data_IF_918525160982
#
_entry.id   IF_918525160982
#
_cell.length_a   1.000
_cell.length_b   1.000
_cell.length_c   1.000
_cell.angle_alpha   90.00
_cell.angle_beta   90.00
_cell.angle_gamma   90.00
#
_symmetry.space_group_name_H-M   'P 1'
#
loop_
_entity.id
_entity.type
_entity.pdbx_description
1 polymer ?
#
# COMPACT_ATOMS: atom_id res chain seq x y z
N UNK A 1 -38.15 9.42 -26.93
CA UNK A 1 -38.80 9.13 -27.79
C UNK A 1 -38.18 9.09 -29.48
N UNK A 2 -37.87 8.03 -29.66
CA UNK A 2 -36.97 7.67 -31.12
C UNK A 2 -37.89 7.72 -31.88
N UNK A 3 -37.80 8.50 -33.38
CA UNK A 3 -39.23 8.36 -34.61
C UNK A 3 -38.30 7.20 -35.24
N UNK A 4 -39.12 6.52 -35.59
CA UNK A 4 -38.90 5.38 -36.36
C UNK A 4 -38.56 5.55 -37.55
N UNK A 5 -37.61 4.82 -38.25
CA UNK A 5 -36.31 4.89 -39.28
C UNK A 5 -35.66 6.21 -39.48
N UNK A 6 -35.26 7.08 -38.44
CA UNK A 6 -34.24 7.93 -38.54
C UNK A 6 -33.05 7.25 -37.66
N UNK A 7 -32.00 6.59 -38.65
CA UNK A 7 -30.99 6.00 -37.69
C UNK A 7 -29.96 7.41 -37.22
N UNK A 8 -30.25 8.67 -37.96
CA UNK A 8 -29.42 9.70 -37.69
C UNK A 8 -29.52 10.24 -36.57
N UNK A 9 -30.08 10.31 -35.40
CA UNK A 9 -30.59 10.62 -34.54
C UNK A 9 -29.95 9.61 -33.50
N UNK A 10 -29.06 8.61 -33.61
CA UNK A 10 -28.63 7.75 -32.84
C UNK A 10 -26.62 7.27 -32.82
N UNK A 11 -26.26 8.49 -34.03
CA UNK A 11 -24.94 8.30 -34.31
C UNK A 11 -24.29 8.34 -33.16
N UNK A 12 -24.26 8.30 -31.54
CA UNK A 12 -23.31 8.11 -31.03
C UNK A 12 -23.23 6.28 -30.70
N UNK A 13 -24.35 5.91 -30.56
CA UNK A 13 -24.66 4.24 -30.52
C UNK A 13 -24.03 3.66 -31.46
N UNK A 14 -24.33 4.40 -32.60
CA UNK A 14 -23.67 3.41 -34.03
C UNK A 14 -22.20 3.23 -33.89
N UNK A 15 -21.06 4.51 -33.75
CA UNK A 15 -20.29 4.35 -33.59
C UNK A 15 -19.77 3.92 -32.17
N UNK A 16 -20.21 3.91 -30.90
CA UNK A 16 -19.88 3.06 -30.06
C UNK A 16 -20.32 1.50 -30.27
N UNK A 17 -21.11 1.09 -31.24
CA UNK A 17 -21.23 -0.34 -31.85
C UNK A 17 -20.20 -0.58 -32.66
N UNK A 18 -20.18 -0.07 -33.87
CA UNK A 18 -18.75 0.09 -34.72
C UNK A 18 -17.31 -0.14 -33.73
N UNK A 19 -17.28 0.36 -32.64
CA UNK A 19 -15.88 0.32 -32.20
C UNK A 19 -15.87 -1.49 -31.29
N UNK A 20 -17.67 -1.66 -30.57
CA UNK A 20 -17.53 -2.78 -30.13
C UNK A 20 -17.25 -3.79 -31.19
N UNK A 21 -18.22 -3.81 -32.10
CA UNK A 21 -17.65 -4.31 -33.34
C UNK A 21 -16.00 -4.71 -33.42
N UNK A 22 -15.26 -4.11 -33.70
CA UNK A 22 -14.05 -3.79 -34.33
C UNK A 22 -13.17 -4.70 -33.26
N UNK A 23 -13.81 -4.20 -31.74
CA UNK A 23 -12.75 -5.10 -30.66
C UNK A 23 -13.27 -6.26 -30.63
N UNK A 24 -14.57 -7.20 -31.56
CA UNK A 24 -15.05 -8.25 -31.01
C UNK A 24 -14.45 -9.30 -32.02
N UNK A 25 -14.12 -8.43 -33.37
CA UNK A 25 -13.45 -8.92 -34.66
C UNK A 25 -12.37 -9.44 -33.94
N UNK A 26 -11.29 -8.57 -33.65
CA UNK A 26 -9.63 -8.70 -33.25
C UNK A 26 -9.76 -9.62 -31.83
N UNK A 27 -11.12 -9.97 -31.27
CA UNK A 27 -11.01 -10.73 -29.99
C UNK A 27 -11.45 -12.12 -31.05
N UNK A 28 -11.87 -12.75 -31.67
CA UNK A 28 -12.62 -13.75 -32.48
C UNK A 28 -10.86 -14.32 -33.34
N UNK A 29 -10.39 -13.40 -33.80
CA UNK A 29 -9.08 -13.64 -34.85
C UNK A 29 -7.93 -14.57 -33.66
N UNK A 30 -7.80 -13.62 -32.39
CA UNK A 30 -6.58 -13.90 -31.51
C UNK A 30 -6.92 -15.34 -30.90
N UNK A 31 -8.43 -15.57 -30.51
CA UNK A 31 -8.80 -16.22 -29.25
C UNK A 31 -9.48 -17.74 -30.13
N UNK A 32 -9.75 -17.33 -31.33
CA UNK A 32 -10.58 -18.28 -31.99
C UNK A 32 -11.94 -18.66 -31.79
N UNK A 33 -12.06 -19.74 -31.29
CA UNK A 33 -13.20 -20.55 -30.78
C UNK A 33 -13.53 -20.22 -29.56
N UNK A 34 -12.32 -19.70 -28.60
CA UNK A 34 -12.86 -19.62 -27.72
C UNK A 34 -13.27 -18.07 -26.89
N UNK A 35 -13.53 -17.19 -27.73
CA UNK A 35 -13.29 -16.02 -27.90
C UNK A 35 -14.56 -15.37 -26.81
N UNK A 36 -15.31 -16.08 -26.58
CA UNK A 36 -16.88 -16.26 -26.13
C UNK A 36 -16.03 -16.59 -24.55
N UNK A 37 -15.25 -16.73 -24.03
CA UNK A 37 -14.23 -17.10 -22.80
C UNK A 37 -14.00 -15.44 -22.50
N UNK A 38 -13.48 -14.92 -23.54
CA UNK A 38 -12.60 -13.34 -23.27
C UNK A 38 -13.31 -12.78 -23.76
N UNK A 39 -14.90 -12.19 -23.67
CA UNK A 39 -15.72 -11.24 -23.74
C UNK A 39 -15.56 -10.23 -22.25
N UNK A 40 -15.52 -10.99 -21.19
CA UNK A 40 -15.37 -10.04 -19.84
C UNK A 40 -13.97 -8.99 -19.96
N UNK A 41 -12.81 -9.97 -21.35
CA UNK A 41 -11.65 -8.87 -21.41
C UNK A 41 -12.23 -7.52 -21.81
N UNK A 42 -12.90 -8.22 -23.30
CA UNK A 42 -13.67 -6.72 -24.36
C UNK A 42 -14.20 -6.08 -23.81
N UNK A 43 -15.08 -6.14 -23.08
CA UNK A 43 -16.04 -5.44 -21.97
C UNK A 43 -15.18 -4.23 -21.13
N UNK A 44 -13.94 -5.40 -20.24
CA UNK A 44 -13.27 -4.69 -19.87
C UNK A 44 -12.47 -3.62 -20.10
N UNK A 45 -11.56 -4.05 -21.32
CA UNK A 45 -11.04 -3.08 -22.66
C UNK A 45 -11.80 -2.13 -22.45
N UNK A 46 -13.26 -1.96 -23.23
CA UNK A 46 -14.17 -0.96 -23.64
C UNK A 46 -14.26 0.01 -22.61
N UNK A 47 -14.85 -0.50 -21.20
CA UNK A 47 -15.36 0.17 -20.14
C UNK A 47 -13.85 1.20 -19.84
N UNK A 48 -12.46 0.68 -19.86
CA UNK A 48 -11.93 1.83 -19.49
C UNK A 48 -10.99 2.29 -20.52
N UNK A 49 -11.19 2.28 -21.91
CA UNK A 49 -10.46 3.09 -22.66
C UNK A 49 -11.34 4.34 -23.05
N UNK A 50 -10.19 5.67 -23.51
CA UNK A 50 -10.29 6.94 -23.63
C UNK A 50 -11.38 7.09 -24.55
N UNK A 51 -12.78 7.55 -24.15
CA UNK A 51 -13.97 7.79 -24.96
C UNK A 51 -13.65 9.72 -25.19
N UNK A 52 -13.35 9.86 -26.19
CA UNK A 52 -13.23 11.36 -27.17
C UNK A 52 -14.42 12.26 -26.43
N UNK A 53 -16.01 11.49 -26.82
CA UNK A 53 -16.81 12.67 -26.83
C UNK A 53 -17.58 12.49 -25.41
N UNK A 54 -16.91 11.67 -24.27
CA UNK A 54 -16.89 11.73 -23.10
C UNK A 54 -15.80 12.85 -21.80
N UNK A 55 -15.28 12.29 -22.98
CA UNK A 55 -13.10 13.14 -22.31
C UNK A 55 -13.31 12.29 -20.93
N UNK A 56 -13.49 10.98 -20.98
CA UNK A 56 -12.85 10.39 -20.09
C UNK A 56 -13.43 8.39 -19.98
N UNK A 57 -12.80 7.67 -19.37
CA UNK A 57 -13.25 6.26 -19.99
C UNK A 57 -14.82 6.07 -19.72
N UNK A 58 -15.63 5.04 -19.83
CA UNK A 58 -16.92 5.18 -19.38
C UNK A 58 -16.71 4.79 -17.75
N UNK A 59 -16.15 4.07 -17.49
CA UNK A 59 -15.97 3.18 -16.18
C UNK A 59 -15.45 4.60 -14.96
N UNK A 60 -14.82 5.53 -15.47
CA UNK A 60 -14.52 6.46 -15.03
C UNK A 60 -15.48 7.33 -14.35
N UNK A 61 -16.23 7.88 -15.60
CA UNK A 61 -17.22 8.88 -15.83
C UNK A 61 -18.35 7.96 -15.24
N UNK A 62 -18.55 6.71 -14.65
CA UNK A 62 -19.98 6.32 -14.14
C UNK A 62 -19.19 5.63 -12.52
N UNK A 63 -18.23 6.22 -11.93
CA UNK A 63 -17.59 5.65 -10.79
C UNK A 63 -16.95 6.89 -10.08
N UNK A 64 -16.37 8.06 -11.29
CA UNK A 64 -15.66 8.84 -10.22
C UNK A 64 -14.27 8.58 -9.96
N UNK A 65 -13.87 7.78 -10.77
CA UNK A 65 -12.35 6.85 -10.19
C UNK A 65 -12.12 6.25 -11.17
N UNK A 66 -10.47 6.17 -11.39
CA UNK A 66 -10.17 5.13 -12.69
C UNK A 66 -10.31 3.62 -12.04
N UNK A 67 -10.07 2.82 -13.17
CA UNK A 67 -10.44 1.37 -12.89
C UNK A 67 -9.44 0.45 -12.39
N UNK A 68 -9.17 0.19 -11.31
CA UNK A 68 -8.32 -1.51 -10.77
C UNK A 68 -7.85 -2.41 -11.59
N UNK A 69 -7.45 -2.46 -12.36
CA UNK A 69 -6.64 -3.19 -13.53
C UNK A 69 -5.26 -3.70 -12.61
N UNK A 70 -4.96 -5.67 -13.11
CA UNK A 70 -4.22 -6.46 -12.23
C UNK A 70 -2.67 -5.57 -13.10
N UNK A 71 -3.10 -5.09 -13.70
CA UNK A 71 -1.89 -4.62 -14.89
C UNK A 71 -2.36 -2.81 -14.72
N UNK A 72 -1.64 -2.65 -13.73
CA UNK A 72 -1.13 -1.37 -13.12
C UNK A 72 -0.52 -0.57 -14.25
N UNK A 73 -0.71 0.47 -15.58
CA UNK A 73 -0.13 1.01 -15.74
C UNK A 73 0.84 2.34 -14.34
N UNK A 74 1.83 1.68 -13.79
CA UNK A 74 2.18 2.83 -13.04
C UNK A 74 3.25 3.42 -13.79
N UNK A 75 2.90 4.58 -14.08
CA UNK A 75 3.96 5.12 -15.09
C UNK A 75 4.83 6.08 -14.40
N UNK A 76 5.44 6.51 -15.08
CA UNK A 76 7.16 7.46 -14.31
C UNK A 76 6.20 8.63 -13.88
N UNK A 77 6.91 9.36 -12.76
CA UNK A 77 6.80 10.88 -12.07
C UNK A 77 5.42 10.42 -11.32
N UNK A 78 4.44 9.06 -11.50
CA UNK A 78 3.29 8.93 -10.53
C UNK A 78 3.90 8.75 -9.15
N UNK A 79 3.13 9.25 -7.94
CA UNK A 79 3.03 8.91 -6.63
C UNK A 79 2.75 7.33 -6.75
N UNK A 80 3.55 6.39 -6.08
CA UNK A 80 3.01 5.38 -5.59
C UNK A 80 3.42 5.22 -3.92
N UNK A 81 2.61 4.42 -3.14
CA UNK A 81 2.51 4.14 -1.70
C UNK A 81 3.01 2.41 -1.84
N UNK A 82 4.67 2.72 -1.07
CA UNK A 82 5.16 1.74 -0.84
C UNK A 82 4.67 0.29 0.65
N UNK A 83 4.26 -0.75 0.47
CA UNK A 83 3.68 -1.75 1.29
C UNK A 83 4.58 -1.88 2.02
N UNK A 84 4.61 -1.96 3.71
CA UNK A 84 5.52 -2.27 4.64
C UNK A 84 5.67 -3.64 5.40
N UNK A 85 5.71 -4.81 6.01
CA UNK A 85 6.00 -5.70 6.52
C UNK A 85 6.09 -5.02 7.86
N UNK A 86 5.18 -5.42 9.10
CA UNK A 86 5.04 -5.14 10.13
C UNK A 86 5.53 -6.39 11.56
N UNK A 87 6.77 -6.25 12.12
CA UNK A 87 7.10 -7.46 12.84
C UNK A 87 5.75 -7.73 14.30
N UNK A 88 4.72 -7.03 14.44
CA UNK A 88 3.89 -6.84 15.80
C UNK A 88 2.04 -6.61 15.16
N UNK A 89 1.73 -7.17 16.37
CA UNK A 89 0.25 -7.82 16.71
C UNK A 89 -0.21 -6.38 15.99
N UNK A 90 -1.42 -6.68 14.93
CA UNK A 90 -1.92 -5.45 13.80
C UNK A 90 -3.14 -4.79 15.10
N UNK A 91 -2.74 -3.49 15.38
CA UNK A 91 -4.32 -2.44 15.62
C UNK A 91 -4.67 -2.16 14.57
N UNK A 92 -6.15 -2.29 14.99
CA UNK A 92 -6.89 -2.15 13.63
C UNK A 92 -7.10 -0.36 12.41
N UNK A 93 -5.95 -0.09 13.05
CA UNK A 93 -5.94 1.53 12.68
C UNK A 93 -4.53 1.96 11.79
N UNK A 94 -3.82 1.25 11.78
CA UNK A 94 -1.89 1.58 11.49
C UNK A 94 -2.22 1.55 10.15
N UNK A 95 -1.42 2.24 9.09
CA UNK A 95 -0.94 2.21 7.98
C UNK A 95 -0.49 0.98 7.41
N UNK A 96 -0.84 0.51 6.65
CA UNK A 96 -0.13 -0.69 5.55
C UNK A 96 0.33 0.27 4.39
N UNK A 97 1.09 0.93 4.43
CA UNK A 97 1.67 1.61 3.01
C UNK A 97 2.47 2.94 3.65
N UNK A 98 3.48 2.73 3.26
CA UNK A 98 4.46 4.36 3.67
C UNK A 98 4.60 5.06 2.46
N UNK A 99 4.62 6.03 2.54
CA UNK A 99 4.77 7.51 1.63
C UNK A 99 4.10 7.66 0.49
N UNK A 100 3.82 8.21 -0.46
CA UNK A 100 3.89 8.58 -1.89
C UNK A 100 5.51 8.86 -2.31
N UNK A 101 5.84 7.78 -3.22
CA UNK A 101 7.06 7.75 -3.26
C UNK A 101 7.21 7.73 -4.82
N UNK A 102 7.76 8.95 -5.89
CA UNK A 102 7.73 9.19 -6.82
C UNK A 102 8.26 7.72 -7.46
N UNK A 103 7.80 7.51 -8.98
CA UNK A 103 8.57 6.48 -9.79
C UNK A 103 9.55 7.39 -10.75
N UNK A 104 10.85 6.71 -10.66
CA UNK A 104 11.91 7.47 -11.45
C UNK A 104 11.96 6.62 -12.59
N UNK A 105 12.02 5.25 -12.94
CA UNK A 105 12.06 4.63 -13.87
C UNK A 105 10.89 3.40 -14.08
N UNK A 106 10.70 2.95 -15.18
CA UNK A 106 10.28 1.27 -15.35
C UNK A 106 11.40 0.76 -15.94
N UNK A 107 12.03 -0.51 -14.88
CA UNK A 107 13.12 -1.18 -14.99
C UNK A 107 12.60 -2.18 -16.40
N UNK A 108 11.31 -3.10 -15.90
CA UNK A 108 10.62 -4.07 -16.09
C UNK A 108 9.06 -4.03 -16.20
N UNK A 109 8.42 -4.85 -16.49
CA UNK A 109 6.88 -5.04 -16.78
C UNK A 109 6.19 -5.36 -14.87
N UNK A 110 6.98 -5.60 -14.37
CA UNK A 110 6.38 -5.83 -12.95
C UNK A 110 7.82 -5.17 -12.17
N UNK A 111 8.81 -4.42 -12.28
CA UNK A 111 9.69 -3.52 -11.29
C UNK A 111 9.80 -2.51 -11.73
N UNK A 112 9.48 -1.31 -10.60
CA UNK A 112 9.67 0.11 -10.61
C UNK A 112 10.71 0.25 -9.80
N UNK A 113 11.63 1.30 -10.24
CA UNK A 113 12.44 2.07 -9.48
C UNK A 113 11.65 3.57 -9.03
N UNK A 114 12.01 3.81 -7.44
CA UNK A 114 10.95 4.74 -6.62
C UNK A 114 12.18 5.71 -6.29
N UNK A 115 12.15 6.96 -6.01
CA UNK A 115 12.25 7.85 -5.80
C UNK A 115 11.95 7.73 -3.99
N UNK A 116 13.36 7.04 -3.11
CA UNK A 116 13.75 6.65 -1.97
C UNK A 116 14.25 7.97 -1.28
N UNK A 117 13.31 8.55 0.20
CA UNK A 117 14.42 9.43 0.75
C UNK A 117 15.36 9.00 1.68
N UNK A 118 16.44 9.85 2.08
CA UNK A 118 17.44 9.12 2.66
C UNK A 118 17.77 8.19 3.92
N UNK A 119 16.40 8.35 4.48
CA UNK A 119 15.65 7.45 5.57
C UNK A 119 15.68 5.68 5.00
N UNK A 120 15.94 5.39 4.13
CA UNK A 120 15.33 4.38 3.11
C UNK A 120 16.31 4.33 2.29
N UNK A 121 17.62 4.79 2.46
CA UNK A 121 18.66 4.40 1.37
C UNK A 121 19.60 3.41 1.23
N UNK A 122 19.49 2.40 2.64
CA UNK A 122 19.59 1.32 2.81
C UNK A 122 19.14 0.01 2.27
N UNK A 123 17.85 0.66 1.33
CA UNK A 123 17.21 -0.47 0.75
C UNK A 123 16.99 -0.17 -0.66
N UNK A 124 17.10 -1.46 -1.69
CA UNK A 124 17.45 -1.04 -2.79
C UNK A 124 16.10 -0.68 -3.77
N UNK A 125 16.31 0.39 -4.11
CA UNK A 125 15.12 1.66 -4.23
C UNK A 125 14.30 1.00 -5.67
N UNK A 126 14.54 -0.56 -5.90
CA UNK A 126 13.64 -1.48 -6.98
C UNK A 126 12.98 -2.17 -6.37
N UNK A 127 11.33 -1.92 -6.84
CA UNK A 127 10.26 -2.47 -5.94
C UNK A 127 9.58 -3.38 -7.36
N UNK A 128 8.72 -4.94 -6.86
CA UNK A 128 8.15 -5.23 -7.36
C UNK A 128 6.88 -4.66 -7.41
N UNK A 129 6.02 -4.56 -8.54
CA UNK A 129 4.67 -3.78 -8.52
C UNK A 129 3.61 -4.49 -7.36
N UNK A 130 3.55 -5.96 -6.97
CA UNK A 130 2.76 -6.38 -5.75
C UNK A 130 3.24 -5.36 -4.57
N UNK A 131 4.23 -5.06 -4.57
CA UNK A 131 5.07 -4.32 -2.92
C UNK A 131 4.48 -2.67 -2.95
N UNK A 132 3.77 -2.15 -4.73
CA UNK A 132 3.20 -0.76 -4.67
C UNK A 132 1.72 -0.66 -4.81
N UNK A 133 0.96 0.27 -4.67
CA UNK A 133 -0.31 0.63 -4.68
C UNK A 133 -0.47 2.22 -5.25
N UNK A 134 -0.87 2.25 -6.04
CA UNK A 134 -1.21 3.60 -6.59
C UNK A 134 -1.86 4.43 -5.65
N UNK A 135 -1.32 6.37 -5.36
CA UNK A 135 -1.77 6.83 -4.08
C UNK A 135 -3.02 7.64 -5.56
N UNK A 136 -3.98 7.71 -5.22
CA UNK A 136 -5.45 8.74 -5.86
C UNK A 136 -4.75 10.11 -5.01
N UNK A 137 -4.23 10.25 -3.64
CA UNK A 137 -4.16 11.64 -3.95
C UNK A 137 -3.38 12.48 -4.81
N UNK A 138 -4.33 13.79 -4.81
CA UNK A 138 -3.79 14.46 -6.21
C UNK A 138 -2.56 15.57 -5.92
N UNK A 139 -2.33 15.65 -4.31
CA UNK A 139 -1.46 16.01 -3.30
C UNK A 139 -1.11 15.07 -2.91
N UNK A 140 0.59 14.82 -2.58
CA UNK A 140 1.16 13.85 -1.83
C UNK A 140 1.23 14.66 -0.67
N UNK A 141 0.17 13.96 0.16
CA UNK A 141 0.01 14.12 1.48
C UNK A 141 1.15 13.28 2.42
N UNK A 142 2.60 13.88 1.80
CA UNK A 142 3.63 12.87 2.56
C UNK A 142 3.30 12.95 3.75
N UNK A 143 2.95 11.64 4.37
CA UNK A 143 2.92 11.34 5.95
C UNK A 143 4.25 11.76 6.29
N UNK A 144 5.54 12.81 7.21
CA UNK A 144 6.67 12.22 7.28
C UNK A 144 6.91 11.01 7.48
N UNK A 145 8.38 10.37 7.09
CA UNK A 145 8.51 8.95 7.35
C UNK A 145 9.53 9.54 8.63
N UNK A 146 9.23 10.32 8.98
CA UNK A 146 10.52 10.93 9.53
C UNK A 146 10.32 10.53 10.91
N UNK A 147 10.85 9.55 11.74
CA UNK A 147 11.39 8.65 13.08
C UNK A 147 10.58 7.36 12.83
N UNK A 148 10.65 6.98 11.30
CA UNK A 148 10.39 5.06 10.82
C UNK A 148 11.48 4.89 10.45
N UNK A 149 11.98 4.34 11.66
CA UNK A 149 13.25 3.17 11.45
C UNK A 149 13.03 1.88 10.68
N UNK A 150 13.69 1.57 9.23
CA UNK A 150 13.31 0.39 8.44
C UNK A 150 14.65 -0.41 8.82
N UNK A 151 14.14 -1.71 8.59
CA UNK A 151 15.81 -2.60 8.47
C UNK A 151 15.87 -2.69 7.14
N UNK A 152 16.82 -3.76 6.31
CA UNK A 152 17.35 -4.08 4.58
C UNK A 152 16.24 -4.84 4.29
N UNK A 153 14.84 -5.09 5.19
CA UNK A 153 13.73 -5.94 4.85
C UNK A 153 12.48 -5.56 4.62
N UNK A 154 12.24 -3.95 4.78
CA UNK A 154 11.23 -3.00 4.99
C UNK A 154 10.71 -3.33 6.01
N UNK A 155 10.95 -4.21 7.36
CA UNK A 155 10.44 -3.92 8.52
C UNK A 155 10.42 -3.01 9.41
N UNK A 156 9.12 -2.17 9.54
CA UNK A 156 9.17 -1.02 10.29
C UNK A 156 10.11 -1.34 11.95
N UNK A 157 10.54 -0.76 12.38
CA UNK A 157 10.99 -0.98 13.92
C UNK A 157 10.56 0.42 14.46
N UNK A 158 10.49 -0.19 15.72
CA UNK A 158 10.08 0.71 16.57
C UNK A 158 10.88 0.65 17.90
N UNK A 159 11.97 1.91 18.86
CA UNK A 159 12.65 1.67 19.76
C UNK A 159 11.83 1.66 20.60
N UNK A 160 12.02 0.32 21.61
CA UNK A 160 11.82 0.72 23.04
C UNK A 160 12.36 2.03 23.61
N UNK A 161 11.94 3.14 24.46
CA UNK A 161 12.71 3.90 25.47
C UNK A 161 12.91 3.62 26.67
N UNK A 162 11.60 3.14 26.95
CA UNK A 162 11.76 2.40 28.79
C UNK A 162 10.71 1.52 29.05
N UNK A 163 10.92 0.78 30.13
CA UNK A 163 9.83 -0.02 30.99
C UNK A 163 9.65 1.34 32.14
N UNK A 164 8.26 1.02 31.60
CA UNK A 164 7.73 2.35 32.77
C UNK A 164 7.36 0.71 33.83
N UNK A 165 6.15 -0.30 33.71
CA UNK A 165 5.44 -1.02 34.80
C UNK A 165 6.08 -2.13 34.29
N UNK A 166 5.52 -3.16 35.35
CA UNK A 166 5.77 -4.73 35.69
C UNK A 166 4.75 -5.28 36.02
N UNK A 167 3.70 -6.14 35.46
CA UNK A 167 2.86 -6.81 35.79
C UNK A 167 2.95 -8.58 35.39
N UNK A 168 2.43 -9.04 36.75
CA UNK A 168 2.21 -10.58 36.36
C UNK A 168 1.13 -10.78 36.19
N UNK A 169 0.30 -10.87 35.31
CA UNK A 169 -0.79 -11.94 35.05
C UNK A 169 -1.27 -13.19 35.46
N UNK A 170 -1.91 -13.31 36.53
CA UNK A 170 -2.10 -14.85 37.29
C UNK A 170 -3.60 -15.61 36.03
N UNK A 171 -2.90 -17.08 35.58
CA UNK A 171 -3.74 -17.27 35.19
C UNK A 171 -4.05 -18.84 36.01
N UNK A 172 -5.10 -19.71 36.03
CA UNK A 172 -4.90 -20.80 36.63
C UNK A 172 -4.06 -21.81 37.41
N UNK A 173 -3.04 -22.09 36.06
CA UNK A 173 -2.32 -22.94 36.05
C UNK A 173 -0.99 -22.18 35.87
N UNK A 174 -1.05 -20.50 35.35
CA UNK A 174 0.34 -20.15 35.14
C UNK A 174 0.07 -18.95 35.43
N UNK A 175 1.52 -17.72 35.69
CA UNK A 175 1.75 -16.43 35.89
C UNK A 175 2.87 -16.06 34.67
N UNK A 176 2.31 -14.76 34.19
CA UNK A 176 2.92 -14.33 32.78
C UNK A 176 3.07 -12.83 33.17
N UNK A 177 4.57 -12.87 32.98
CA UNK A 177 5.58 -11.64 33.39
C UNK A 177 4.91 -10.31 32.27
N UNK A 178 4.75 -9.21 32.29
CA UNK A 178 4.52 -8.41 31.62
C UNK A 178 5.13 -7.22 31.88
N UNK A 179 5.79 -6.78 31.08
CA UNK A 179 5.93 -5.35 30.98
C UNK A 179 5.51 -4.44 29.88
N UNK A 180 5.34 -3.08 30.66
CA UNK A 180 4.89 -1.81 30.13
C UNK A 180 5.93 -1.15 29.51
N UNK A 181 6.01 -1.11 27.94
CA UNK A 181 6.94 -0.24 27.56
C UNK A 181 6.69 1.09 26.78
N UNK A 182 7.28 2.19 27.21
CA UNK A 182 7.75 3.39 26.58
C UNK A 182 7.98 3.39 25.22
N UNK A 183 7.64 3.64 23.91
CA UNK A 183 7.98 3.49 22.65
C UNK A 183 8.23 4.91 22.36
N UNK A 184 9.27 5.08 21.46
CA UNK A 184 9.45 6.31 21.01
C UNK A 184 8.62 6.58 19.48
N UNK A 185 7.41 7.31 19.54
CA UNK A 185 6.36 7.48 18.58
C UNK A 185 6.43 9.39 18.77
N UNK A 186 7.00 9.72 17.42
CA UNK A 186 6.31 11.11 17.02
C UNK A 186 4.91 11.60 16.74
N UNK A 187 3.94 10.35 17.00
CA UNK A 187 2.67 10.65 17.26
C UNK A 187 2.04 10.68 18.63
N UNK A 188 2.87 11.14 19.82
CA UNK A 188 3.09 10.74 21.51
C UNK A 188 3.37 9.74 21.81
N UNK A 189 3.57 9.61 23.14
CA UNK A 189 4.15 8.40 23.62
C UNK A 189 3.25 7.07 23.08
N UNK A 190 3.35 6.62 23.31
CA UNK A 190 2.52 5.10 22.82
C UNK A 190 3.11 3.96 23.93
N UNK A 191 2.01 3.06 24.76
CA UNK A 191 2.57 2.31 25.43
C UNK A 191 2.11 0.96 25.11
N UNK A 192 2.50 0.07 25.23
CA UNK A 192 2.76 -1.38 25.17
C UNK A 192 2.70 -2.73 25.97
N UNK A 193 1.80 -3.01 26.51
CA UNK A 193 2.17 -4.74 27.76
C UNK A 193 2.85 -5.67 26.31
N UNK A 194 4.20 -5.82 26.57
CA UNK A 194 4.90 -6.91 25.68
C UNK A 194 5.71 -8.67 27.35
N UNK A 195 5.53 -9.44 26.72
CA UNK A 195 5.88 -10.58 27.66
C UNK A 195 6.84 -10.69 27.49
N UNK A 196 7.64 -10.23 29.59
CA UNK A 196 8.87 -9.99 29.87
C UNK A 196 10.23 -11.39 29.03
N UNK A 197 9.74 -12.28 28.66
CA UNK A 197 10.66 -12.83 28.41
C UNK A 197 11.36 -13.03 27.00
N UNK A 198 10.22 -12.75 26.08
CA UNK A 198 10.40 -12.53 24.81
C UNK A 198 11.60 -11.02 24.37
N UNK A 199 10.32 -9.97 25.73
CA UNK A 199 11.41 -8.65 25.35
C UNK A 199 12.61 -8.42 25.94
N UNK A 200 12.90 -9.44 27.00
CA UNK A 200 14.33 -9.78 27.00
C UNK A 200 15.05 -10.03 26.29
N UNK A 201 15.00 -10.95 25.20
CA UNK A 201 15.72 -11.27 24.91
C UNK A 201 16.08 -10.29 23.55
N UNK A 202 15.31 -9.63 22.94
CA UNK A 202 15.38 -8.65 22.17
C UNK A 202 15.95 -7.25 22.64
N UNK A 203 15.97 -7.37 23.66
CA UNK A 203 16.12 -5.54 24.47
C UNK A 203 16.72 -5.63 25.98
N UNK A 204 17.51 -6.39 25.70
CA UNK A 204 18.36 -6.80 27.02
C UNK A 204 18.45 -5.83 27.96
N UNK A 205 19.21 -4.85 26.92
CA UNK A 205 19.69 -3.13 27.70
C UNK A 205 18.77 -2.54 28.22
N UNK A 206 17.54 -2.50 28.40
CA UNK A 206 16.59 -1.93 28.89
C UNK A 206 16.33 -2.36 30.23
N UNK A 207 16.96 -4.33 30.89
CA UNK A 207 16.50 -4.62 31.66
C UNK A 207 18.18 -4.39 32.83
N UNK A 208 19.31 -3.62 32.00
CA UNK A 208 20.39 -3.46 32.89
C UNK A 208 19.67 -2.29 33.80
N UNK A 209 19.91 -2.73 35.11
CA UNK A 209 19.57 -1.26 35.98
C UNK A 209 21.06 -0.54 36.16
N UNK A 210 21.22 0.58 36.24
CA UNK A 210 22.41 1.24 36.79
C UNK A 210 22.25 1.34 38.08
N UNK A 211 23.65 1.10 38.64
CA UNK A 211 23.78 0.82 40.01
C UNK A 211 23.52 2.17 40.62
N UNK A 212 23.29 2.17 41.57
CA UNK A 212 23.19 3.55 42.53
C UNK A 212 24.97 3.53 42.43
N UNK A 213 25.36 4.85 42.46
CA UNK A 213 26.54 5.11 43.10
C UNK A 213 25.85 5.25 44.32
N UNK A 214 26.88 4.70 45.60
CA UNK A 214 26.97 4.59 47.00
C UNK A 214 27.52 6.07 47.22
N UNK A 215 26.96 7.16 47.59
CA UNK A 215 27.71 8.54 48.04
C UNK A 215 27.28 7.68 49.32
N UNK A 216 28.99 7.11 49.97
CA UNK A 216 29.63 7.51 51.29
C UNK A 216 29.67 8.60 51.83
N UNK A 217 28.65 8.57 52.98
CA UNK A 217 28.63 9.95 53.90
C UNK A 217 30.54 9.93 54.60
N UNK A 218 30.70 11.53 54.95
CA UNK A 218 32.10 11.52 55.32
C UNK A 218 31.52 12.97 55.55
#
# INVERSE_FOLDING_TARGET
MSTMYHPKIDGQSERTIQTLKDMLRACAIDFGKDWVNHLPLVEFSYNNSYHASIKAAPFEALYGRKCRSPVCWIEVGEAQILGVVRFRKRRKLNSRYVGPFKVLEKIRKIAYKLELPEELSKVHNTFHVSNLKKCHADEPLAVPLDGLHFDDKLHFVKEPVKIINREVKRLKQSRIPLVKVRWNSKRGPEFTWEREDQFRKKYSHLFAKTAPSSSVAS
#
